data_IF_121760528376
#
_entry.id   IF_121760528376
#
_cell.length_a   1.000
_cell.length_b   1.000
_cell.length_c   1.000
_cell.angle_alpha   90.00
_cell.angle_beta   90.00
_cell.angle_gamma   90.00
#
_symmetry.space_group_name_H-M   'P 1'
#
loop_
_entity.id
_entity.type
_entity.pdbx_description
1 polymer ?
#
# COMPACT_ATOMS: atom_id res chain seq x y z
N UNK A 1 -13.94 -21.56 27.35
CA UNK A 1 -14.90 -21.91 25.68
C UNK A 1 -13.87 -21.08 24.69
N UNK A 2 -13.08 -21.51 23.71
CA UNK A 2 -13.16 -20.79 22.73
C UNK A 2 -14.38 -20.39 21.55
N UNK A 3 -14.21 -18.77 21.52
CA UNK A 3 -15.19 -18.04 20.77
C UNK A 3 -15.35 -18.42 19.28
N UNK A 4 -16.41 -19.43 19.04
CA UNK A 4 -16.79 -20.30 17.53
C UNK A 4 -16.47 -18.47 16.46
N UNK A 5 -14.93 -18.73 15.62
CA UNK A 5 -14.87 -17.36 14.96
C UNK A 5 -15.72 -18.18 13.76
N UNK A 6 -16.86 -17.20 13.57
CA UNK A 6 -17.63 -16.98 11.78
C UNK A 6 -17.39 -16.41 10.75
N UNK A 7 -16.60 -17.41 9.67
CA UNK A 7 -15.84 -16.95 8.69
C UNK A 7 -17.11 -16.61 7.96
N UNK A 8 -17.19 -15.55 6.99
CA UNK A 8 -18.29 -14.85 6.48
C UNK A 8 -17.53 -15.48 4.86
N UNK A 9 -18.69 -16.33 4.48
CA UNK A 9 -18.30 -16.83 2.78
C UNK A 9 -18.78 -15.63 1.81
N UNK A 10 -17.93 -15.12 1.04
CA UNK A 10 -18.51 -14.13 0.13
C UNK A 10 -19.18 -14.64 -1.07
N UNK A 11 -20.38 -13.85 -1.03
CA UNK A 11 -21.67 -14.06 -2.35
C UNK A 11 -20.30 -13.92 -3.86
N UNK A 12 -20.71 -14.15 -4.71
CA UNK A 12 -20.46 -13.82 -6.09
C UNK A 12 -20.05 -11.95 -6.75
N UNK A 13 -21.62 -10.93 -6.00
CA UNK A 13 -20.88 -10.37 -6.41
C UNK A 13 -20.10 -9.34 -5.33
N UNK A 14 -19.63 -9.95 -4.49
CA UNK A 14 -18.46 -9.29 -3.23
C UNK A 14 -17.40 -9.99 -3.59
N UNK A 15 -17.09 -11.14 -4.73
CA UNK A 15 -16.06 -11.62 -4.81
C UNK A 15 -15.25 -10.55 -6.24
N UNK A 16 -16.68 -10.24 -6.97
CA UNK A 16 -16.56 -9.58 -8.47
C UNK A 16 -15.91 -8.39 -7.94
N UNK A 17 -16.10 -7.54 -6.95
CA UNK A 17 -15.67 -6.44 -6.19
C UNK A 17 -14.40 -6.29 -5.78
N UNK A 18 -14.17 -8.00 -4.93
CA UNK A 18 -12.79 -8.07 -4.28
C UNK A 18 -11.71 -8.24 -5.43
N UNK A 19 -12.45 -8.83 -6.41
CA UNK A 19 -11.15 -8.80 -7.75
C UNK A 19 -10.80 -7.82 -8.48
N UNK A 20 -12.25 -6.68 -8.47
CA UNK A 20 -11.44 -5.24 -9.48
C UNK A 20 -10.82 -4.74 -8.13
N UNK A 21 -10.97 -4.76 -6.60
CA UNK A 21 -10.15 -4.00 -5.86
C UNK A 21 -8.57 -4.71 -5.79
N UNK A 22 -8.73 -5.90 -6.06
CA UNK A 22 -7.13 -6.47 -6.30
C UNK A 22 -6.34 -6.37 -7.43
N UNK A 23 -7.15 -5.88 -8.87
CA UNK A 23 -6.40 -5.67 -9.76
C UNK A 23 -5.58 -3.99 -9.82
N UNK A 24 -6.89 -3.44 -9.27
CA UNK A 24 -6.33 -1.99 -8.83
C UNK A 24 -4.74 -2.07 -8.00
N UNK A 25 -4.87 -2.89 -6.85
CA UNK A 25 -3.77 -3.26 -5.73
C UNK A 25 -2.82 -3.38 -6.39
N UNK A 26 -2.63 -4.48 -7.64
CA UNK A 26 -1.71 -4.97 -8.10
C UNK A 26 -1.04 -4.06 -8.85
N UNK A 27 -1.83 -3.10 -9.33
CA UNK A 27 -0.99 -1.83 -10.62
C UNK A 27 -0.33 -1.47 -10.02
N UNK A 28 -0.92 -0.40 -8.49
CA UNK A 28 -0.15 0.38 -7.88
C UNK A 28 1.20 0.08 -7.16
N UNK A 29 0.96 -1.56 -6.21
CA UNK A 29 2.04 -2.03 -6.38
C UNK A 29 3.14 -2.19 -7.20
N UNK A 30 2.43 -2.83 -8.49
CA UNK A 30 3.83 -2.78 -9.46
C UNK A 30 4.19 -1.84 -10.17
N UNK A 31 3.62 -0.52 -10.09
CA UNK A 31 3.78 1.07 -10.54
C UNK A 31 5.13 1.43 -9.55
N UNK A 32 4.62 1.28 -8.20
CA UNK A 32 5.18 2.21 -6.99
C UNK A 32 6.80 1.51 -7.09
N UNK A 33 6.74 0.00 -6.94
CA UNK A 33 7.94 -0.63 -7.36
C UNK A 33 8.76 -0.78 -8.49
N UNK A 34 8.30 -0.12 -9.97
CA UNK A 34 9.04 0.24 -10.49
C UNK A 34 9.46 1.68 -10.59
N UNK A 35 8.42 2.84 -9.74
CA UNK A 35 9.07 4.04 -9.51
C UNK A 35 9.96 3.96 -8.37
N UNK A 36 10.21 3.05 -7.64
CA UNK A 36 11.80 2.85 -6.59
C UNK A 36 13.15 3.41 -7.25
N UNK A 37 13.42 4.26 -6.92
CA UNK A 37 14.90 4.42 -7.43
C UNK A 37 16.11 5.33 -6.54
N UNK A 38 17.07 4.44 -6.40
CA UNK A 38 18.18 5.45 -5.48
C UNK A 38 17.58 6.83 -5.60
N UNK A 39 17.94 7.92 -5.08
CA UNK A 39 17.73 9.02 -4.46
C UNK A 39 16.44 9.64 -3.99
N UNK A 40 15.72 8.71 -4.64
CA UNK A 40 14.02 9.10 -4.15
C UNK A 40 13.68 9.04 -2.56
N UNK A 41 13.02 9.76 -2.51
CA UNK A 41 12.23 9.84 -0.83
C UNK A 41 11.99 9.09 -0.85
N UNK A 42 10.92 8.22 0.30
CA UNK A 42 10.16 7.51 0.46
C UNK A 42 8.40 8.31 0.47
N UNK A 43 8.79 9.24 1.04
CA UNK A 43 7.48 10.57 0.85
C UNK A 43 7.56 10.93 -0.67
N UNK A 44 8.36 11.01 -1.85
CA UNK A 44 8.01 10.94 -3.36
C UNK A 44 7.30 9.53 -3.75
N UNK A 45 7.70 8.56 -3.32
CA UNK A 45 6.89 7.27 -3.52
C UNK A 45 5.26 7.03 -2.96
N UNK A 46 5.14 7.44 -1.74
CA UNK A 46 3.92 7.91 -1.19
C UNK A 46 3.00 8.53 -1.98
N UNK A 47 3.47 9.89 -2.15
CA UNK A 47 2.70 10.74 -2.96
C UNK A 47 2.63 9.88 -4.59
N UNK A 48 3.61 9.38 -5.19
CA UNK A 48 3.30 8.62 -6.40
C UNK A 48 2.05 7.61 -6.43
N UNK A 49 2.19 7.21 -5.51
CA UNK A 49 0.92 5.70 -5.26
C UNK A 49 -0.24 6.56 -4.38
N UNK A 50 -0.27 7.68 -3.91
CA UNK A 50 -1.60 7.78 -4.05
C UNK A 50 -2.52 8.72 -5.02
N UNK A 51 -1.46 9.66 -5.86
CA UNK A 51 -1.84 9.63 -7.21
C UNK A 51 -2.56 9.11 -8.63
N UNK A 52 -1.98 7.26 -8.11
CA UNK A 52 -1.89 6.39 -8.93
C UNK A 52 -3.06 5.80 -8.88
N UNK A 53 -3.62 5.69 -7.05
CA UNK A 53 -4.91 5.44 -6.22
C UNK A 53 -5.90 6.08 -6.73
N UNK A 54 -5.93 7.41 -6.59
CA UNK A 54 -6.56 8.56 -7.40
C UNK A 54 -7.08 8.05 -8.77
N UNK A 55 -6.39 7.88 -9.60
CA UNK A 55 -6.48 8.15 -10.67
C UNK A 55 -6.97 6.69 -11.40
N UNK A 56 -6.48 5.96 -10.63
CA UNK A 56 -7.44 4.15 -10.88
C UNK A 56 -9.13 4.09 -10.03
N UNK A 57 -9.67 5.54 -9.32
CA UNK A 57 -10.77 5.54 -8.75
C UNK A 57 -10.70 4.61 -7.49
N UNK A 58 -9.74 4.38 -6.92
CA UNK A 58 -9.37 4.16 -5.59
C UNK A 58 -8.97 5.03 -4.21
N UNK A 59 -9.43 4.89 -3.27
CA UNK A 59 -8.81 5.32 -2.20
C UNK A 59 -7.55 4.76 -0.84
N UNK A 60 -6.95 5.92 -0.92
CA UNK A 60 -5.61 4.89 -0.05
C UNK A 60 -6.40 4.42 0.99
N UNK A 61 -6.45 3.29 1.96
CA UNK A 61 -6.68 2.62 3.23
C UNK A 61 -5.81 3.05 3.88
N UNK A 62 -4.68 3.59 4.11
CA UNK A 62 -3.96 3.16 5.09
C UNK A 62 -4.33 4.88 5.82
N UNK A 63 -4.56 6.17 4.85
CA UNK A 63 -4.72 7.42 4.85
C UNK A 63 -5.66 7.61 6.06
N UNK A 64 -5.51 7.82 6.89
CA UNK A 64 -6.18 8.23 8.34
C UNK A 64 -6.77 7.05 9.33
N UNK A 65 -6.47 5.62 8.65
CA UNK A 65 -6.18 4.35 9.71
C UNK A 65 -6.16 4.46 10.95
N UNK A 66 -6.62 4.21 12.15
CA UNK A 66 -5.93 4.60 13.44
C UNK A 66 -5.02 5.56 13.36
N UNK A 67 -5.02 7.04 12.49
CA UNK A 67 -4.03 8.03 12.63
C UNK A 67 -2.35 7.18 11.91
N UNK A 68 -2.81 6.72 11.10
CA UNK A 68 -1.88 6.43 9.65
C UNK A 68 -1.54 7.53 8.99
N UNK A 69 -0.19 8.37 8.75
CA UNK A 69 -0.35 9.59 7.66
C UNK A 69 -0.16 9.21 6.53
N UNK A 70 0.37 7.99 6.57
CA UNK A 70 0.93 8.12 4.44
C UNK A 70 -0.85 7.45 4.08
N UNK A 71 -0.25 7.74 2.68
CA UNK A 71 -1.11 6.65 1.75
C UNK A 71 -0.65 5.24 1.67
N UNK A 72 0.45 4.39 1.74
CA UNK A 72 0.62 3.45 1.57
C UNK A 72 1.86 2.69 2.63
N UNK A 73 2.43 1.56 3.11
CA UNK A 73 3.51 1.71 4.16
C UNK A 73 5.07 1.06 2.73
N UNK A 74 5.89 1.94 3.62
CA UNK A 74 7.27 2.13 2.64
C UNK A 74 8.24 1.26 4.17
N UNK A 75 8.46 -0.08 3.75
CA UNK A 75 9.36 -0.20 5.14
C UNK A 75 10.71 -0.10 4.54
N UNK A 76 11.93 0.27 4.96
CA UNK A 76 13.13 -0.30 4.16
C UNK A 76 13.98 -0.34 5.34
N UNK A 77 14.37 -1.73 4.83
CA UNK A 77 15.33 -2.73 5.64
C UNK A 77 15.19 -3.20 6.39
N UNK A 78 15.20 -2.92 7.98
CA UNK A 78 15.10 -2.95 9.34
C UNK A 78 13.80 -2.76 9.72
N UNK A 79 13.31 -1.93 9.26
CA UNK A 79 11.53 -1.82 9.29
C UNK A 79 10.71 -3.03 8.71
N UNK A 80 10.22 -3.02 9.79
CA UNK A 80 9.65 -4.76 9.63
C UNK A 80 8.27 -4.37 8.58
N UNK A 81 7.70 -3.52 9.07
CA UNK A 81 6.37 -3.30 7.97
C UNK A 81 6.01 -2.09 8.95
N UNK A 82 5.22 -1.07 7.97
CA UNK A 82 4.12 0.07 8.59
C UNK A 82 5.25 0.87 8.90
N UNK A 83 5.94 1.07 8.15
CA UNK A 83 7.28 2.22 7.30
C UNK A 83 6.38 3.43 6.91
N UNK A 84 6.47 4.62 7.25
CA UNK A 84 6.12 6.08 6.94
C UNK A 84 6.72 6.32 6.13
N UNK A 85 6.37 7.30 4.79
CA UNK A 85 6.64 7.72 4.18
C UNK A 85 7.41 9.02 4.38
N UNK A 86 8.98 9.53 4.04
CA UNK A 86 9.31 10.75 4.99
C UNK A 86 10.32 11.05 3.84
N UNK A 87 11.06 12.19 4.62
CA UNK A 87 12.56 12.68 3.71
C UNK A 87 13.90 11.41 3.74
N UNK A 88 13.40 10.23 3.81
CA UNK A 88 14.56 9.24 4.48
C UNK A 88 14.83 8.87 2.55
N UNK A 89 16.04 8.99 1.96
CA UNK A 89 16.17 8.92 0.47
C UNK A 89 16.95 7.40 0.14
N UNK A 90 16.22 6.73 -0.43
CA UNK A 90 16.85 5.27 -1.08
C UNK A 90 17.80 5.10 -1.41
N UNK A 91 18.83 4.46 -1.00
CA UNK A 91 20.08 4.16 -1.46
C UNK A 91 20.55 3.14 -2.19
N UNK A 92 21.40 2.91 -3.32
CA UNK A 92 22.17 1.55 -3.64
C UNK A 92 21.88 0.76 -2.88
N UNK A 93 21.63 -0.44 -3.32
CA UNK A 93 21.28 -1.78 -2.10
C UNK A 93 20.70 -1.97 -1.28
N UNK A 94 19.56 -0.57 -0.86
CA UNK A 94 18.06 -0.30 0.40
C UNK A 94 17.23 -1.98 -0.72
N UNK A 95 16.91 -2.49 0.68
CA UNK A 95 15.89 -3.49 0.15
C UNK A 95 14.93 -2.60 0.95
N UNK A 96 13.46 -2.74 -0.24
CA UNK A 96 12.42 -1.59 -0.12
C UNK A 96 11.09 -2.26 -0.58
#
# INVERSE_FOLDING_TARGET
MAKRIKMPIKTEPEIRKMRAAGEVASQVLQASAAFIQPGRTTAEVDSFAAELIAELGGIPTFLGYRGFPGNICISINEEVVHGIGGSRRIQPGDLV
#
